data_IF_337980001495
#
_entry.id   IF_337980001495
#
_cell.length_a   1.000
_cell.length_b   1.000
_cell.length_c   1.000
_cell.angle_alpha   90.00
_cell.angle_beta   90.00
_cell.angle_gamma   90.00
#
_symmetry.space_group_name_H-M   'P 1'
#
loop_
_entity.id
_entity.type
_entity.pdbx_description
1 polymer ?
#
# COMPACT_ATOMS: atom_id res chain seq x y z
N UNK A 1 -15.26 -21.72 13.58
CA UNK A 1 -14.75 -21.17 12.58
C UNK A 1 -13.88 -19.46 13.60
N UNK A 2 -12.82 -19.95 12.59
CA UNK A 2 -11.75 -18.46 12.70
C UNK A 2 -12.75 -17.40 12.52
N UNK A 3 -12.85 -16.39 13.47
CA UNK A 3 -13.62 -15.18 12.72
C UNK A 3 -12.45 -14.31 12.68
N UNK A 4 -12.26 -13.85 11.08
CA UNK A 4 -11.34 -13.29 10.32
C UNK A 4 -11.40 -11.50 10.55
N UNK A 5 -10.88 -10.96 11.33
CA UNK A 5 -10.50 -9.52 11.65
C UNK A 5 -9.46 -8.88 11.24
N UNK A 6 -10.08 -7.37 9.93
CA UNK A 6 -9.28 -6.89 9.54
C UNK A 6 -8.77 -5.69 10.11
N UNK A 7 -7.89 -4.42 10.25
CA UNK A 7 -7.46 -3.48 10.96
C UNK A 7 -8.05 -2.45 9.99
N UNK A 8 -8.84 -1.49 10.87
CA UNK A 8 -9.38 0.00 10.06
C UNK A 8 -8.83 1.06 10.73
N UNK A 9 -8.16 1.91 10.20
CA UNK A 9 -8.32 3.37 10.28
C UNK A 9 -9.45 3.77 11.08
N UNK A 10 -9.45 4.83 11.99
CA UNK A 10 -11.05 5.71 11.85
C UNK A 10 -10.47 6.86 12.22
N UNK A 11 -10.82 7.81 11.69
CA UNK A 11 -10.82 8.89 10.90
C UNK A 11 -11.89 10.16 11.70
N UNK A 12 -11.56 10.90 12.53
CA UNK A 12 -13.37 11.59 12.63
C UNK A 12 -13.27 12.95 11.59
N UNK A 13 -14.48 13.77 11.81
CA UNK A 13 -14.72 14.33 10.74
C UNK A 13 -13.96 16.05 10.24
N UNK A 14 -13.26 16.15 11.29
CA UNK A 14 -11.89 17.06 11.15
C UNK A 14 -10.77 16.40 10.52
N UNK A 15 -10.71 15.44 10.21
CA UNK A 15 -9.61 14.12 9.30
C UNK A 15 -8.67 13.82 9.88
N UNK A 16 -8.45 13.87 11.78
CA UNK A 16 -7.79 13.76 12.39
C UNK A 16 -7.51 11.67 12.65
N UNK A 17 -7.10 11.34 12.83
CA UNK A 17 -6.77 9.65 12.66
C UNK A 17 -6.87 9.59 14.58
N UNK A 18 -7.71 8.99 14.91
CA UNK A 18 -8.59 8.67 16.48
C UNK A 18 -7.74 7.24 16.74
N UNK A 19 -8.19 6.58 16.10
CA UNK A 19 -7.82 5.12 16.84
C UNK A 19 -7.23 3.78 15.33
N UNK A 20 -6.55 2.79 15.45
CA UNK A 20 -6.71 1.92 14.56
C UNK A 20 -7.27 0.30 15.44
N UNK A 21 -8.78 0.11 14.67
CA UNK A 21 -9.54 -1.47 15.55
C UNK A 21 -9.48 -2.30 14.40
N UNK A 22 -9.17 -3.15 15.26
CA UNK A 22 -9.97 -5.09 14.25
C UNK A 22 -11.45 -5.00 13.98
N UNK A 23 -11.75 -5.07 13.25
CA UNK A 23 -13.13 -5.25 12.58
C UNK A 23 -13.37 -6.66 11.60
N UNK A 24 -14.60 -7.20 11.61
CA UNK A 24 -14.67 -8.29 10.54
C UNK A 24 -15.35 -7.60 9.02
N UNK A 25 -15.73 -6.27 9.34
CA UNK A 25 -16.01 -5.70 7.60
C UNK A 25 -15.93 -4.56 7.49
N UNK A 26 -15.60 -3.93 6.65
CA UNK A 26 -15.78 -2.46 6.59
C UNK A 26 -17.40 -1.66 6.66
N UNK A 27 -18.08 -2.42 6.71
CA UNK A 27 -19.45 -1.38 7.11
C UNK A 27 -19.90 -1.44 8.44
N UNK A 28 -19.11 -2.34 9.48
CA UNK A 28 -19.23 -2.55 10.70
C UNK A 28 -18.34 -1.42 11.26
N UNK A 29 -16.99 -1.31 10.46
CA UNK A 29 -16.17 -0.46 11.06
C UNK A 29 -16.72 0.86 10.94
N UNK A 30 -17.23 1.51 9.92
CA UNK A 30 -17.59 2.78 9.42
C UNK A 30 -18.58 2.65 10.30
N UNK A 31 -19.74 2.74 10.20
CA UNK A 31 -20.87 2.07 11.40
C UNK A 31 -20.06 2.71 12.66
N UNK A 32 -19.25 1.98 13.09
CA UNK A 32 -19.13 2.47 14.34
C UNK A 32 -18.39 3.65 14.68
N UNK A 33 -17.05 3.77 13.43
CA UNK A 33 -16.49 4.90 13.35
C UNK A 33 -17.22 6.38 13.29
N UNK A 34 -18.63 5.88 12.76
CA UNK A 34 -19.62 7.56 12.96
C UNK A 34 -20.00 7.62 14.12
N UNK A 35 -20.41 6.62 15.08
CA UNK A 35 -21.04 6.49 16.12
C UNK A 35 -20.20 7.02 17.22
N UNK A 36 -19.04 6.72 17.35
CA UNK A 36 -18.05 7.78 18.17
C UNK A 36 -17.77 8.50 17.91
N UNK A 37 -17.00 9.16 16.88
CA UNK A 37 -16.08 9.75 16.30
C UNK A 37 -16.93 10.75 15.56
N UNK A 38 -18.33 10.65 15.49
CA UNK A 38 -19.68 11.92 14.60
C UNK A 38 -19.90 11.20 13.45
N UNK A 39 -21.08 12.31 12.48
CA UNK A 39 -21.60 11.03 11.31
C UNK A 39 -20.10 11.50 10.11
N UNK A 40 -19.97 12.61 10.27
CA UNK A 40 -18.66 12.71 9.12
C UNK A 40 -17.50 12.02 9.39
N UNK A 41 -17.14 11.13 10.34
CA UNK A 41 -16.22 10.54 10.80
C UNK A 41 -16.26 9.25 9.30
N UNK A 42 -15.19 8.41 9.40
CA UNK A 42 -15.24 7.27 8.31
C UNK A 42 -14.18 6.05 9.02
N UNK A 43 -14.14 5.03 8.54
CA UNK A 43 -12.84 3.91 8.87
C UNK A 43 -12.54 3.91 6.90
N UNK A 44 -10.93 3.92 7.06
CA UNK A 44 -10.40 3.35 6.18
C UNK A 44 -9.16 2.51 6.65
N UNK A 45 -9.38 1.24 5.92
CA UNK A 45 -8.62 0.17 5.40
C UNK A 45 -6.82 0.57 5.90
N UNK A 46 -6.27 -0.35 6.86
CA UNK A 46 -5.02 -0.49 7.14
C UNK A 46 -3.96 -0.50 6.41
N UNK A 47 -3.90 0.64 5.71
CA UNK A 47 -2.99 0.70 4.35
C UNK A 47 -1.78 1.73 4.48
N UNK A 48 -1.72 2.48 5.11
CA UNK A 48 -0.94 3.71 5.69
C UNK A 48 -0.31 3.47 7.39
N UNK A 49 0.45 3.88 6.85
CA UNK A 49 1.87 3.97 8.66
C UNK A 49 1.35 5.35 8.97
N UNK A 50 0.02 5.32 10.02
CA UNK A 50 -0.20 6.65 10.75
C UNK A 50 -0.48 6.07 12.53
N UNK A 51 -0.02 7.04 13.14
CA UNK A 51 -0.36 7.12 14.13
C UNK A 51 -1.96 7.36 15.32
N UNK A 52 -2.33 6.81 15.75
CA UNK A 52 -3.61 7.03 16.16
C UNK A 52 -3.57 7.95 17.70
N UNK A 53 -4.48 8.63 18.27
CA UNK A 53 -4.82 9.49 19.15
C UNK A 53 -4.57 10.98 18.71
N UNK A 54 -5.00 11.57 17.68
CA UNK A 54 -4.97 12.74 16.52
C UNK A 54 -4.44 13.15 16.61
N UNK A 55 -2.75 12.57 16.41
CA UNK A 55 -1.73 13.35 16.08
C UNK A 55 -1.52 12.98 14.50
N UNK A 56 -1.66 12.15 13.80
CA UNK A 56 -1.65 12.31 12.41
C UNK A 56 -3.14 12.40 11.78
N UNK A 57 -3.08 12.85 10.22
CA UNK A 57 -4.17 13.39 9.74
C UNK A 57 -4.63 13.49 8.44
N UNK A 58 -5.57 13.16 8.03
CA UNK A 58 -6.18 12.54 6.56
C UNK A 58 -6.66 14.03 5.77
N UNK A 59 -6.09 14.39 4.54
CA UNK A 59 -7.17 15.88 4.08
C UNK A 59 -6.42 15.41 2.54
N UNK A 60 -7.10 16.42 1.58
CA UNK A 60 -6.69 15.93 0.62
C UNK A 60 -7.03 14.22 -0.12
N UNK A 61 -7.60 13.79 0.36
CA UNK A 61 -7.70 12.30 0.29
C UNK A 61 -6.35 11.54 0.29
N UNK A 62 -5.52 11.78 1.61
CA UNK A 62 -4.92 11.27 1.96
C UNK A 62 -4.10 11.43 3.01
N UNK A 63 -3.38 10.36 4.11
CA UNK A 63 -2.93 10.04 4.68
C UNK A 63 -1.58 11.17 5.15
N UNK A 64 -1.08 11.71 6.31
CA UNK A 64 -0.24 12.54 6.54
C UNK A 64 0.56 12.07 8.20
N UNK A 65 1.28 11.99 8.17
CA UNK A 65 2.46 12.18 9.60
C UNK A 65 3.02 13.15 10.08
N UNK A 66 2.31 13.47 11.38
CA UNK A 66 3.01 15.13 11.78
C UNK A 66 3.70 14.82 12.95
N UNK A 67 4.99 15.38 12.56
CA UNK A 67 6.05 15.70 13.57
C UNK A 67 5.90 16.71 14.53
N UNK A 68 6.64 16.26 15.63
CA UNK A 68 6.10 17.66 17.10
C UNK A 68 6.74 19.11 16.69
N UNK A 69 7.28 19.38 15.58
CA UNK A 69 7.48 20.21 15.34
C UNK A 69 6.29 21.08 14.02
N UNK A 70 5.07 20.24 14.11
CA UNK A 70 4.65 20.46 12.82
C UNK A 70 4.40 20.12 11.60
N UNK A 71 5.45 19.80 11.50
CA UNK A 71 5.63 19.08 9.52
C UNK A 71 5.29 18.24 9.66
N UNK A 72 4.24 17.97 8.37
CA UNK A 72 3.64 17.36 7.77
C UNK A 72 4.10 16.50 6.71
N UNK A 73 3.75 15.16 6.62
CA UNK A 73 4.41 14.21 5.35
C UNK A 73 4.08 13.41 5.16
N UNK A 74 3.44 12.86 4.19
CA UNK A 74 2.75 11.76 3.41
C UNK A 74 2.88 10.36 4.07
N UNK A 75 1.83 10.09 4.79
CA UNK A 75 2.24 8.59 5.56
C UNK A 75 2.67 7.78 4.46
N UNK A 76 3.67 6.83 4.76
CA UNK A 76 3.96 5.43 4.14
C UNK A 76 2.72 4.48 3.89
N UNK A 77 2.64 3.93 2.81
CA UNK A 77 1.54 3.16 2.13
C UNK A 77 2.32 1.79 2.32
N UNK A 78 1.23 1.11 3.28
CA UNK A 78 1.74 -0.96 3.30
C UNK A 78 1.49 -1.69 2.35
N UNK A 79 2.08 -1.69 1.70
CA UNK A 79 1.59 -2.74 -0.05
C UNK A 79 1.18 -4.35 1.28
N UNK A 80 -0.04 -4.58 0.47
CA UNK A 80 -0.58 -5.94 0.64
C UNK A 80 0.32 -7.31 -0.08
N UNK A 81 0.06 -8.32 0.79
CA UNK A 81 1.24 -9.72 -0.13
C UNK A 81 0.86 -9.65 -1.90
N UNK A 82 -0.79 -9.49 -2.14
CA UNK A 82 -1.25 -9.64 -3.61
C UNK A 82 -0.15 -8.42 -4.30
N UNK A 83 -0.19 -7.01 -3.58
CA UNK A 83 0.60 -5.97 -4.14
C UNK A 83 2.24 -6.50 -4.29
N UNK A 84 2.65 -7.21 -3.25
CA UNK A 84 4.21 -7.83 -3.46
C UNK A 84 3.76 -8.71 -4.51
N UNK A 85 3.15 -9.56 -4.57
CA UNK A 85 3.40 -10.86 -5.25
C UNK A 85 3.28 -9.95 -6.65
N UNK A 86 2.55 -9.38 -7.10
CA UNK A 86 2.02 -8.34 -8.45
C UNK A 86 3.56 -7.70 -8.83
N UNK A 87 4.33 -7.21 -8.10
CA UNK A 87 5.73 -6.38 -8.11
C UNK A 87 6.54 -7.27 -8.19
N UNK A 88 6.30 -8.65 -7.84
CA UNK A 88 7.73 -9.36 -7.94
C UNK A 88 7.33 -10.31 -9.38
N UNK A 89 6.36 -10.30 -9.73
CA UNK A 89 5.87 -10.67 -11.18
C UNK A 89 6.56 -10.66 -12.27
N UNK A 90 6.14 -8.79 -11.89
CA UNK A 90 6.63 -7.69 -13.24
C UNK A 90 8.30 -8.05 -13.27
N UNK A 91 8.55 -7.62 -11.63
CA UNK A 91 10.23 -8.01 -11.73
C UNK A 91 11.02 -9.35 -12.31
N UNK A 92 10.05 -10.27 -12.19
CA UNK A 92 10.20 -11.55 -12.97
C UNK A 92 9.92 -11.68 -14.77
N UNK A 93 9.18 -11.09 -14.89
CA UNK A 93 8.89 -10.83 -16.06
C UNK A 93 10.27 -9.76 -17.14
N UNK A 94 10.39 -8.70 -16.71
CA UNK A 94 12.11 -7.91 -16.78
C UNK A 94 12.59 -8.52 -16.90
N UNK A 95 13.30 -9.17 -15.68
CA UNK A 95 14.25 -9.98 -15.96
C UNK A 95 14.67 -11.31 -16.96
N UNK A 96 13.48 -11.92 -17.09
CA UNK A 96 13.18 -12.97 -18.22
C UNK A 96 13.40 -12.15 -19.83
N UNK A 97 12.69 -10.75 -19.68
CA UNK A 97 13.07 -10.38 -20.86
C UNK A 97 14.43 -10.05 -21.59
N UNK A 98 15.53 -9.11 -20.27
CA UNK A 98 16.37 -8.64 -20.16
C UNK A 98 17.67 -10.01 -20.41
N UNK A 99 17.13 -10.91 -19.64
CA UNK A 99 17.62 -12.43 -20.10
C UNK A 99 17.91 -13.21 -21.41
N UNK A 100 16.53 -12.94 -22.16
CA UNK A 100 16.45 -13.48 -23.44
C UNK A 100 17.36 -12.20 -24.13
N UNK A 101 17.07 -11.25 -23.94
CA UNK A 101 17.79 -10.14 -25.49
C UNK A 101 18.98 -10.03 -25.37
N UNK A 102 20.10 -10.60 -23.78
CA UNK A 102 21.50 -10.67 -23.89
C UNK A 102 21.46 -12.17 -24.57
N UNK A 103 20.79 -12.86 -24.22
CA UNK A 103 21.24 -14.76 -24.80
C UNK A 103 20.85 -14.50 -26.42
N UNK A 104 20.18 -13.37 -26.94
CA UNK A 104 20.23 -13.25 -28.14
C UNK A 104 21.35 -12.65 -29.26
N UNK A 105 21.51 -11.50 -28.29
CA UNK A 105 23.10 -10.52 -28.64
C UNK A 105 24.11 -11.30 -28.46
N UNK A 106 24.07 -12.36 -27.57
CA UNK A 106 25.77 -13.80 -27.50
C UNK A 106 25.50 -14.58 -28.67
N UNK A 107 24.35 -14.91 -29.07
CA UNK A 107 24.06 -15.71 -29.73
C UNK A 107 24.88 -15.21 -31.39
N UNK A 108 23.76 -14.19 -31.54
CA UNK A 108 24.52 -13.36 -32.68
C UNK A 108 25.61 -13.14 -32.69
N UNK A 109 26.48 -12.63 -31.73
CA UNK A 109 28.39 -12.65 -31.32
C UNK A 109 29.04 -13.64 -31.86
N UNK A 110 28.25 -15.08 -31.63
CA UNK A 110 29.33 -16.30 -31.44
C UNK A 110 28.56 -17.15 -32.48
N UNK A 111 27.41 -16.87 -32.95
CA UNK A 111 27.01 -17.31 -34.67
C UNK A 111 27.49 -16.96 -35.63
N UNK A 112 28.21 -15.60 -35.81
CA UNK A 112 28.35 -14.99 -37.23
C UNK A 112 29.68 -15.73 -37.49
N UNK A 113 30.48 -16.79 -36.81
CA UNK A 113 31.63 -17.15 -37.57
C UNK A 113 31.77 -18.08 -38.31
N UNK A 114 30.53 -18.38 -39.06
CA UNK A 114 30.49 -19.89 -40.11
C UNK A 114 29.90 -19.06 -41.53
N UNK A 115 30.14 -19.27 -42.30
CA UNK A 115 29.70 -19.17 -43.93
C UNK A 115 30.69 -17.72 -44.59
N UNK A 116 32.43 -18.22 -44.59
CA UNK A 116 32.94 -17.74 -45.80
C UNK A 116 33.16 -18.63 -46.35
N UNK A 117 32.97 -19.34 -47.75
CA UNK A 117 32.98 -20.23 -48.95
C UNK A 117 34.58 -19.61 -49.10
#
# INVERSE_FOLDING_TARGET
>A
MAEISYAYIQVDGDGAVQNIAMFENYEDANRITRAVYGDQAFAAEYRYAVRPGGVDRFHDGRFWTVAEDGTETEAEYIPTEQDKINALQAENAQLKAESNELTLAMAEMIGGEVYAE
#
